data_IF_622034772065
#
_entry.id   IF_622034772065
#
_cell.length_a   1.000
_cell.length_b   1.000
_cell.length_c   1.000
_cell.angle_alpha   90.00
_cell.angle_beta   90.00
_cell.angle_gamma   90.00
#
_symmetry.space_group_name_H-M   'P 1'
#
loop_
_entity.id
_entity.type
_entity.pdbx_description
1 polymer ?
#
# COMPACT_ATOMS: atom_id res chain seq x y z
N UNK A 1 8.36 8.57 -4.45
CA UNK A 1 8.64 7.63 -3.98
C UNK A 1 8.38 6.36 -4.56
N UNK A 2 9.16 5.25 -4.06
CA UNK A 2 9.07 4.10 -4.71
C UNK A 2 8.19 2.74 -3.73
N UNK A 3 8.02 1.68 -3.82
CA UNK A 3 8.05 0.73 -3.29
C UNK A 3 9.21 0.19 -2.33
N UNK A 4 10.30 0.82 -2.62
CA UNK A 4 11.47 0.09 -1.97
C UNK A 4 11.56 1.58 -0.57
N UNK A 5 11.00 2.58 -1.22
CA UNK A 5 10.54 3.32 0.23
C UNK A 5 9.85 3.31 1.53
N UNK A 6 8.47 2.39 0.81
CA UNK A 6 7.53 2.38 1.70
C UNK A 6 7.79 1.31 2.28
N UNK A 7 8.93 0.30 1.74
CA UNK A 7 9.46 -1.33 2.70
C UNK A 7 10.12 -0.55 3.94
N UNK A 8 10.97 0.36 3.53
CA UNK A 8 11.74 0.75 4.41
C UNK A 8 10.98 2.07 5.39
N UNK A 9 9.78 2.45 5.01
CA UNK A 9 9.47 3.35 6.34
C UNK A 9 8.61 2.07 7.16
N UNK A 10 8.72 0.93 6.39
CA UNK A 10 7.41 0.17 6.98
C UNK A 10 8.41 -0.87 8.39
N UNK A 11 8.97 -0.78 7.56
CA UNK A 11 10.32 -1.84 8.19
C UNK A 11 10.03 -3.33 7.84
N UNK A 12 9.29 -3.64 6.54
CA UNK A 12 8.87 -4.58 6.09
C UNK A 12 10.12 -4.62 4.47
N UNK A 13 9.59 -6.60 4.20
CA UNK A 13 10.83 -6.41 2.73
C UNK A 13 9.81 -5.67 1.76
N UNK A 14 10.33 -5.97 0.37
CA UNK A 14 9.73 -5.05 -0.56
C UNK A 14 8.78 -6.27 -1.15
N UNK A 15 8.93 -7.52 -0.93
CA UNK A 15 8.05 -8.15 -1.07
C UNK A 15 6.71 -8.76 -0.56
N UNK A 16 7.07 -8.42 1.15
CA UNK A 16 5.69 -8.07 2.02
C UNK A 16 5.00 -6.92 1.11
N UNK A 17 5.87 -5.95 0.79
CA UNK A 17 5.07 -4.73 0.66
C UNK A 17 4.23 -5.10 -0.95
N UNK A 18 4.63 -5.75 -1.52
CA UNK A 18 4.40 -6.54 -3.08
C UNK A 18 3.11 -7.25 -2.57
N UNK A 19 3.04 -7.78 -2.01
CA UNK A 19 1.99 -8.46 -1.17
C UNK A 19 1.09 -7.77 -1.25
N UNK A 20 0.99 -6.74 -0.32
CA UNK A 20 0.11 -5.74 0.82
C UNK A 20 -0.77 -5.14 -1.21
N UNK A 21 -0.09 -4.63 -1.61
CA UNK A 21 -0.10 -3.99 -2.80
C UNK A 21 -1.40 -4.71 -3.80
N UNK A 22 -1.10 -6.03 -3.62
CA UNK A 22 -1.75 -6.81 -4.91
C UNK A 22 -2.85 -7.65 -3.64
N UNK A 23 -3.07 -6.75 -2.37
CA UNK A 23 -4.35 -8.10 -1.88
C UNK A 23 -3.68 -9.13 -1.34
N UNK A 24 -2.66 -9.65 -1.25
CA UNK A 24 -2.37 -11.45 -1.00
C UNK A 24 -2.93 -11.79 0.47
N UNK A 25 -3.34 -12.56 0.45
CA UNK A 25 -3.82 -12.87 1.93
C UNK A 25 -2.69 -13.72 2.99
N UNK A 26 -1.75 -13.49 2.75
CA UNK A 26 -0.30 -14.46 2.39
C UNK A 26 0.17 -13.10 3.56
N UNK A 27 -0.10 -12.27 3.42
CA UNK A 27 0.29 -11.15 4.58
C UNK A 27 -0.83 -10.85 5.66
N UNK A 28 0.20 -11.03 7.11
CA UNK A 28 -0.81 -10.64 8.36
C UNK A 28 -1.42 -9.58 8.56
N UNK A 29 -2.04 -9.72 8.94
CA UNK A 29 -3.48 -8.11 9.09
C UNK A 29 -2.18 -7.12 9.86
N UNK A 30 -1.44 -7.26 10.67
CA UNK A 30 -0.64 -6.30 11.16
C UNK A 30 0.35 -5.51 10.13
N UNK A 31 1.15 -6.56 9.53
CA UNK A 31 1.90 -6.60 8.79
C UNK A 31 1.27 -5.15 7.53
N UNK A 32 0.00 -5.89 6.72
CA UNK A 32 -0.66 -5.22 6.05
C UNK A 32 -1.37 -3.67 6.74
N UNK A 33 -1.63 -3.39 7.80
CA UNK A 33 -2.04 -1.95 8.79
C UNK A 33 -0.72 -1.32 8.41
N UNK A 34 0.66 -1.87 9.14
CA UNK A 34 1.11 -1.16 8.81
C UNK A 34 2.03 -0.38 7.26
N UNK A 35 1.71 -1.41 6.33
CA UNK A 35 2.24 -0.86 5.27
C UNK A 35 1.23 -0.17 4.73
N UNK A 36 -0.12 -0.08 4.86
CA UNK A 36 -1.15 0.66 3.94
C UNK A 36 -0.78 1.82 4.98
N UNK A 37 -0.63 1.98 6.52
CA UNK A 37 -0.50 3.27 6.99
C UNK A 37 0.29 3.93 6.51
N UNK A 38 1.53 3.57 6.20
CA UNK A 38 3.18 4.26 5.14
C UNK A 38 2.51 4.65 4.00
N UNK A 39 2.06 3.71 3.27
CA UNK A 39 1.43 4.43 1.89
C UNK A 39 0.74 5.63 1.94
N UNK A 40 -0.39 5.66 2.98
CA UNK A 40 -1.12 6.70 3.12
C UNK A 40 -0.12 7.76 3.40
N UNK A 41 0.58 7.54 4.68
CA UNK A 41 1.16 8.80 5.11
C UNK A 41 2.04 9.19 4.38
N UNK A 42 2.57 8.57 3.07
CA UNK A 42 3.63 8.94 1.93
C UNK A 42 3.44 9.74 1.07
N UNK A 43 1.86 9.20 0.98
CA UNK A 43 1.35 9.85 -0.62
C UNK A 43 1.53 8.73 -1.27
N UNK A 44 2.38 7.48 -1.33
CA UNK A 44 2.69 6.66 -2.42
C UNK A 44 1.34 6.09 -3.67
N UNK A 45 1.36 6.55 -4.88
CA UNK A 45 -0.01 5.80 -5.08
C UNK A 45 0.47 4.48 -5.96
N UNK A 46 0.69 3.56 -5.83
CA UNK A 46 0.73 2.68 -6.84
C UNK A 46 -0.08 3.24 -7.88
N UNK A 47 0.60 2.35 -9.43
CA UNK A 47 -0.38 2.52 -10.71
C UNK A 47 -1.60 2.37 -10.59
N UNK A 48 -2.38 2.95 -10.28
CA UNK A 48 -4.04 2.64 -9.77
C UNK A 48 -4.81 4.35 -10.34
N UNK A 49 -4.53 4.89 -11.44
CA UNK A 49 -5.67 5.96 -11.57
C UNK A 49 -6.56 5.98 -11.84
N UNK A 50 -7.14 4.84 -12.72
CA UNK A 50 -8.47 4.23 -13.19
C UNK A 50 -9.17 4.34 -11.84
N UNK A 51 -8.99 3.32 -10.94
CA UNK A 51 -9.53 3.38 -9.96
C UNK A 51 -9.59 4.20 -8.58
N UNK A 52 -8.80 5.57 -8.84
CA UNK A 52 -8.90 6.69 -8.13
C UNK A 52 -9.90 7.33 -7.97
N UNK A 53 -10.02 7.91 -9.89
CA UNK A 53 -12.05 8.04 -9.67
C UNK A 53 -12.95 7.52 -8.95
N UNK A 54 -12.56 6.21 -8.86
CA UNK A 54 -14.03 5.37 -8.57
C UNK A 54 -13.88 5.88 -7.17
N UNK A 55 -12.72 5.59 -6.70
CA UNK A 55 -12.60 5.98 -5.12
C UNK A 55 -13.20 6.92 -4.46
N UNK A 56 -12.45 8.07 -5.68
CA UNK A 56 -13.11 9.15 -5.09
C UNK A 56 -14.96 9.66 -4.70
N UNK A 57 -15.08 9.02 -6.03
CA UNK A 57 -16.46 9.25 -5.98
C UNK A 57 -17.55 8.49 -4.64
N UNK A 58 -16.87 7.55 -4.80
CA UNK A 58 -17.26 6.89 -3.18
C UNK A 58 -17.25 7.36 -2.36
N UNK A 59 -16.41 8.09 -2.07
CA UNK A 59 -15.60 8.90 -0.70
C UNK A 59 -16.71 8.40 0.03
N UNK A 60 -17.34 8.55 0.22
CA UNK A 60 -18.25 8.16 0.95
C UNK A 60 -17.41 8.13 1.16
#
# INVERSE_FOLDING_TARGET
>A
MTIKDIAKLSGYGIGTVSRVLNNHSDVSDKARKKIMEVIEESNFQPNTNARHLKWQSVSS
#
